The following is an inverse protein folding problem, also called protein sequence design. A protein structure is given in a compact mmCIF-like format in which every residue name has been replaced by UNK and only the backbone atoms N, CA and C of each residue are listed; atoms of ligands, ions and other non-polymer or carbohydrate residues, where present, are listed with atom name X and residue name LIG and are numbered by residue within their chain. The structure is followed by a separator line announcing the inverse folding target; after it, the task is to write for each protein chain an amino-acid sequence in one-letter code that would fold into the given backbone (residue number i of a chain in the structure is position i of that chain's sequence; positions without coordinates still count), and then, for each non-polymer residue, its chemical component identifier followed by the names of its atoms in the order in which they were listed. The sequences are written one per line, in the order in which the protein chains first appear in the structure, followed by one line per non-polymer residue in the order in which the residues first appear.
data_IF_025283657257
#
_entry.id   IF_025283657257
#
_cell.length_a   1.000
_cell.length_b   1.000
_cell.length_c   1.000
_cell.angle_alpha   90.00
_cell.angle_beta   90.00
_cell.angle_gamma   90.00
#
_symmetry.space_group_name_H-M   'P 1'
#
loop_
_entity.id
_entity.type
_entity.pdbx_description
1 polymer ?
#
# COMPACT_ATOMS: atom_id res chain seq x y z
N UNK A 1 35.31 -9.27 0.90
CA UNK A 1 35.41 -9.98 -0.84
C UNK A 1 33.64 -10.15 -1.11
N UNK A 2 32.60 -8.94 -1.36
CA UNK A 2 31.15 -8.60 -1.79
C UNK A 2 30.85 -9.48 -2.86
N UNK A 3 30.70 -10.76 -3.08
CA UNK A 3 29.70 -11.21 -3.95
C UNK A 3 28.73 -10.40 -4.88
N UNK A 4 29.07 -9.90 -6.18
CA UNK A 4 27.47 -9.43 -6.77
C UNK A 4 26.95 -10.46 -6.99
N UNK A 5 25.54 -10.05 -6.88
CA UNK A 5 24.45 -11.38 -7.05
C UNK A 5 23.65 -10.21 -7.80
N UNK A 6 23.66 -10.85 -9.50
CA UNK A 6 22.69 -10.28 -10.25
C UNK A 6 21.65 -10.22 -10.10
N UNK A 7 20.45 -9.43 -9.39
CA UNK A 7 19.11 -9.48 -9.34
C UNK A 7 18.37 -9.08 -10.31
N UNK A 8 17.70 -10.21 -10.68
CA UNK A 8 16.68 -10.10 -11.74
C UNK A 8 15.42 -9.25 -11.61
N UNK A 9 14.96 -9.81 -10.75
CA UNK A 9 14.33 -8.49 -10.28
C UNK A 9 13.65 -8.65 -8.74
N UNK A 10 13.93 -7.25 -8.03
CA UNK A 10 13.71 -6.52 -7.05
C UNK A 10 14.75 -6.24 -6.17
N UNK A 11 15.12 -5.25 -5.15
CA UNK A 11 15.70 -4.44 -4.92
C UNK A 11 16.37 -4.98 -3.55
N UNK A 12 17.88 -4.73 -2.80
CA UNK A 12 18.66 -4.93 -1.79
C UNK A 12 17.61 -4.83 -0.58
N UNK A 13 17.58 -5.74 0.14
CA UNK A 13 16.90 -5.66 1.53
C UNK A 13 17.74 -5.12 2.39
N UNK A 14 17.12 -4.16 3.28
CA UNK A 14 18.21 -3.43 3.91
C UNK A 14 18.89 -2.45 3.55
N UNK A 15 18.77 -2.06 2.37
CA UNK A 15 18.63 -0.63 1.75
C UNK A 15 18.13 0.67 1.37
N UNK A 16 18.45 1.74 2.11
CA UNK A 16 17.09 2.85 2.39
C UNK A 16 16.89 3.16 0.62
N UNK A 17 17.23 3.32 -0.49
CA UNK A 17 17.07 3.22 -1.80
C UNK A 17 16.09 2.71 -1.95
N UNK A 18 16.28 1.59 -1.67
CA UNK A 18 14.92 0.27 -1.99
C UNK A 18 13.93 0.90 -1.15
N UNK A 19 13.74 1.09 0.03
CA UNK A 19 12.49 1.81 1.15
C UNK A 19 11.93 2.82 -0.03
N UNK A 20 12.91 4.08 -0.46
CA UNK A 20 12.64 5.21 -1.68
C UNK A 20 12.18 4.67 -2.54
N UNK A 21 12.54 3.94 -3.11
CA UNK A 21 11.68 3.62 -4.37
C UNK A 21 10.19 2.90 -4.43
N UNK A 22 10.58 2.06 -3.59
CA UNK A 22 9.26 1.36 -2.74
C UNK A 22 8.01 2.51 -2.07
N UNK A 23 8.15 3.98 -1.77
CA UNK A 23 7.14 4.69 -1.53
C UNK A 23 7.12 5.70 -2.40
N UNK A 24 7.79 5.60 -3.67
CA UNK A 24 7.54 6.63 -4.97
C UNK A 24 6.60 5.48 -5.43
N UNK A 25 6.83 4.15 -5.53
CA UNK A 25 5.62 3.66 -6.48
C UNK A 25 4.89 3.60 -6.20
N UNK A 26 4.13 3.70 -4.71
CA UNK A 26 3.38 3.52 -4.02
C UNK A 26 2.59 4.67 -4.21
N UNK A 27 3.32 6.21 -3.66
CA UNK A 27 2.81 7.39 -4.03
C UNK A 27 2.25 8.00 -5.73
N UNK A 28 2.99 7.65 -6.44
CA UNK A 28 2.59 7.22 -7.72
C UNK A 28 1.42 6.47 -7.99
N UNK A 29 0.80 5.43 -7.50
CA UNK A 29 -0.35 4.47 -7.52
C UNK A 29 -1.16 5.55 -6.69
N UNK A 30 -1.20 5.62 -5.52
CA UNK A 30 -2.35 6.95 -4.74
C UNK A 30 -2.93 8.21 -5.51
N UNK A 31 -1.53 8.67 -6.09
CA UNK A 31 -1.76 10.03 -6.97
C UNK A 31 -2.86 9.51 -7.91
N UNK A 32 -2.58 8.66 -8.55
CA UNK A 32 -3.64 8.25 -9.88
C UNK A 32 -5.15 7.74 -9.47
N UNK A 33 -5.07 7.58 -7.98
CA UNK A 33 -6.26 6.53 -7.61
C UNK A 33 -7.32 7.71 -7.16
N UNK A 34 -6.74 8.25 -5.88
CA UNK A 34 -6.72 9.16 -4.91
C UNK A 34 -7.14 10.46 -5.55
N UNK A 35 -8.41 11.16 -6.41
CA UNK A 35 -8.75 12.52 -6.52
C UNK A 35 -9.62 13.09 -5.82
N UNK A 36 -9.59 12.41 -4.40
CA UNK A 36 -9.97 13.53 -3.35
C UNK A 36 -9.05 13.65 -1.94
N UNK A 37 -9.29 14.56 -1.10
CA UNK A 37 -8.41 14.80 0.27
C UNK A 37 -7.87 13.35 0.76
N UNK A 38 -6.42 13.72 1.10
CA UNK A 38 -5.86 11.84 1.79
C UNK A 38 -6.56 11.29 2.58
N UNK A 39 -7.32 10.35 2.26
CA UNK A 39 -7.85 9.19 3.10
C UNK A 39 -6.75 8.23 3.12
N UNK A 40 -6.37 7.96 2.66
CA UNK A 40 -5.13 7.06 2.60
C UNK A 40 -3.60 7.82 3.15
N UNK A 41 -3.27 6.55 4.04
CA UNK A 41 -1.66 7.33 4.82
C UNK A 41 -0.96 5.73 4.49
N UNK A 42 0.14 6.33 3.83
CA UNK A 42 1.20 5.00 3.38
C UNK A 42 2.53 5.51 4.33
N UNK A 43 3.05 4.13 4.50
CA UNK A 43 3.70 4.18 5.72
C UNK A 43 4.64 2.57 5.30
N UNK A 44 5.66 2.62 5.13
CA UNK A 44 6.94 1.99 4.58
C UNK A 44 5.96 0.70 3.79
N UNK A 45 5.95 -0.34 4.01
CA UNK A 45 5.13 -1.55 3.50
C UNK A 45 3.49 -2.01 3.92
N UNK A 46 3.19 -0.54 4.33
CA UNK A 46 1.39 -0.48 5.19
C UNK A 46 1.07 0.11 4.14
N UNK A 47 -0.69 0.20 3.79
CA UNK A 47 -1.12 0.73 3.54
C UNK A 47 -2.50 1.15 4.49
N UNK A 48 -2.93 2.47 4.86
CA UNK A 48 -4.05 2.26 6.23
C UNK A 48 -4.97 3.42 5.17
N UNK A 49 -6.23 2.94 5.29
CA UNK A 49 -7.50 3.87 4.63
C UNK A 49 -8.56 3.69 5.23
N UNK A 50 -9.19 5.03 5.53
CA UNK A 50 -10.19 5.51 6.19
C UNK A 50 -11.84 5.79 5.16
N UNK A 51 -12.66 5.40 5.73
CA UNK A 51 -13.99 5.82 4.46
C UNK A 51 -15.31 5.79 5.73
N UNK A 52 -16.33 6.00 5.16
CA UNK A 52 -17.56 6.08 5.97
C UNK A 52 -17.83 5.22 6.30
N UNK A 53 -17.94 4.23 5.13
CA UNK A 53 -18.70 2.73 4.80
C UNK A 53 -17.48 1.43 4.95
N UNK A 54 -18.16 0.44 5.55
CA UNK A 54 -17.43 -0.73 5.15
C UNK A 54 -17.20 -1.07 3.80
N UNK A 55 -18.61 -0.90 3.07
CA UNK A 55 -18.38 -1.33 1.68
C UNK A 55 -17.69 -0.72 1.21
N UNK A 56 -17.11 0.83 0.76
CA UNK A 56 -16.14 1.49 0.91
C UNK A 56 -14.88 1.21 0.76
N UNK A 57 -14.74 0.62 1.68
CA UNK A 57 -13.24 -0.27 2.18
C UNK A 57 -13.11 -1.45 1.96
N UNK A 58 -13.91 -2.09 1.52
CA UNK A 58 -13.66 -3.05 0.40
C UNK A 58 -13.81 -3.16 -0.68
N UNK A 59 -14.75 -1.91 -1.50
CA UNK A 59 -14.23 -1.35 -2.66
C UNK A 59 -12.46 -1.07 -3.09
N UNK A 60 -11.91 -0.32 -2.07
CA UNK A 60 -10.80 -0.07 -1.47
C UNK A 60 -9.78 -0.81 -2.25
N UNK A 61 -9.85 -2.11 -0.92
CA UNK A 61 -9.29 -3.38 -1.01
C UNK A 61 -9.30 -3.41 -2.65
N UNK A 62 -10.08 -3.94 -3.32
CA UNK A 62 -10.22 -4.68 -4.60
C UNK A 62 -9.77 -3.74 -5.09
N UNK A 63 -10.05 -2.32 -5.23
CA UNK A 63 -8.62 -1.11 -6.52
C UNK A 63 -7.09 -1.48 -6.19
N UNK A 64 -6.77 -1.39 -5.04
CA UNK A 64 -5.78 -1.56 -4.55
C UNK A 64 -4.74 -3.08 -4.87
N UNK A 65 -5.56 -4.34 -4.58
CA UNK A 65 -5.43 -5.47 -5.25
C UNK A 65 -4.67 -5.45 -6.95
N UNK A 66 -5.96 -4.81 -7.64
CA UNK A 66 -5.72 -4.39 -9.00
C UNK A 66 -4.44 -3.48 -9.24
N UNK A 67 -4.53 -2.38 -8.99
CA UNK A 67 -3.57 -1.32 -8.77
C UNK A 67 -1.70 -1.59 -8.13
N UNK A 68 -1.81 -2.72 -7.43
CA UNK A 68 -0.72 -3.06 -6.92
C UNK A 68 -0.36 -4.15 -8.06
N UNK A 69 -1.14 -5.46 -9.01
CA UNK A 69 -0.49 -6.30 -9.54
C UNK A 69 -0.36 -5.61 -10.64
N UNK A 70 -0.97 -4.70 -11.18
CA UNK A 70 -0.39 -4.11 -12.39
C UNK A 70 0.72 -3.32 -12.10
N UNK A 71 1.85 -3.25 -11.14
CA UNK A 71 2.50 -2.84 -10.82
C UNK A 71 3.51 -3.93 -9.85
N UNK A 72 3.64 -4.73 -10.63
CA UNK A 72 4.14 -6.18 -10.14
C UNK A 72 4.57 -6.47 -8.17
N UNK A 73 3.56 -5.64 -7.66
CA UNK A 73 3.09 -5.72 -6.26
C UNK A 73 2.04 -6.78 -6.07
N UNK A 74 1.79 -7.05 -4.58
CA UNK A 74 0.66 -8.00 -4.02
C UNK A 74 0.41 -7.35 -2.84
N UNK A 75 -1.26 -7.51 -2.16
CA UNK A 75 -1.79 -6.63 -1.37
C UNK A 75 -2.01 -8.06 -0.39
N UNK A 76 -1.40 -8.27 0.73
CA UNK A 76 -1.62 -9.48 1.40
C UNK A 76 -2.66 -9.69 2.33
N UNK A 77 -3.98 -9.73 1.14
CA UNK A 77 -5.46 -9.78 1.70
C UNK A 77 -5.46 -10.29 3.47
N UNK A 78 -4.56 -11.36 3.59
CA UNK A 78 -4.48 -12.63 4.85
C UNK A 78 -3.87 -11.64 5.81
N UNK A 79 -3.23 -10.49 5.70
CA UNK A 79 -2.94 -9.06 6.72
C UNK A 79 -3.40 -8.19 6.93
N UNK A 80 -4.37 -7.92 5.86
CA UNK A 80 -5.55 -6.81 5.55
C UNK A 80 -6.35 -6.98 6.74
N UNK A 81 -6.99 -5.63 7.42
CA UNK A 81 -7.49 -5.92 8.63
C UNK A 81 -8.36 -4.46 8.46
N UNK A 82 -10.05 -4.52 9.14
CA UNK A 82 -11.14 -3.65 8.79
C UNK A 82 -11.16 -3.40 10.44
N UNK A 83 -11.02 -2.43 10.75
CA UNK A 83 -11.00 -1.55 12.04
C UNK A 83 -12.36 -0.51 11.79
N UNK A 84 -13.43 -0.23 12.93
CA UNK A 84 -14.40 0.43 13.12
C UNK A 84 -13.88 0.80 14.21
N UNK A 85 -14.06 2.46 14.44
CA UNK A 85 -14.03 3.46 15.67
C UNK A 85 -15.30 3.70 15.39
N UNK A 86 -15.97 2.74 16.61
CA UNK A 86 -17.35 3.01 16.71
C UNK A 86 -17.17 4.47 17.81
N UNK A 87 -17.79 5.36 17.07
CA UNK A 87 -18.73 6.57 18.27
C UNK A 87 -19.82 6.07 19.45
N UNK A 88 -19.25 5.81 20.75
CA UNK A 88 -20.02 5.34 21.90
C UNK A 88 -20.38 7.21 21.65
N UNK A 89 -21.36 6.86 21.68
CA UNK A 89 -22.64 7.41 21.56
C UNK A 89 -23.37 7.98 22.85
N UNK A 90 -23.56 8.97 23.73
CA UNK A 90 -23.71 9.29 25.21
C UNK A 90 -24.29 7.63 26.19
#
# INVERSE_FOLDING_TARGET
MTKKMDITVGVHQGSALSLFLFVLTLDCIVSHFEKSPPRTILFVDDIVSVADSREELEQKVQLWQGALADNGLRLNVRKTKFISSDKGGP
#
